data_IF_843955881633
#
_entry.id   IF_843955881633
#
_cell.length_a   1.000
_cell.length_b   1.000
_cell.length_c   1.000
_cell.angle_alpha   90.00
_cell.angle_beta   90.00
_cell.angle_gamma   90.00
#
_symmetry.space_group_name_H-M   'P 1'
#
loop_
_entity.id
_entity.type
_entity.pdbx_description
1 polymer ?
#
# COMPACT_ATOMS: atom_id res chain seq x y z
N UNK A 1 -50.05 -3.46 21.53
CA UNK A 1 -49.82 -2.64 20.68
C UNK A 1 -50.25 -2.54 19.08
N UNK A 2 -50.82 -1.39 18.66
CA UNK A 2 -52.14 -1.02 17.98
C UNK A 2 -51.13 -1.98 16.60
N UNK A 3 -52.50 -2.51 15.65
CA UNK A 3 -51.49 -2.24 14.42
C UNK A 3 -51.02 -1.25 13.85
N UNK A 4 -51.41 0.03 13.83
CA UNK A 4 -50.92 0.85 13.38
C UNK A 4 -49.46 1.15 13.75
N UNK A 5 -49.35 1.11 15.70
CA UNK A 5 -48.25 1.06 16.49
C UNK A 5 -46.72 0.23 15.30
N UNK A 6 -47.47 -1.51 14.98
CA UNK A 6 -46.84 -1.97 13.94
C UNK A 6 -46.14 -1.90 12.80
N UNK A 7 -47.03 -0.94 11.98
CA UNK A 7 -46.63 -0.35 10.45
C UNK A 7 -45.66 0.77 10.69
N UNK A 8 -45.57 1.51 11.93
CA UNK A 8 -44.83 2.58 12.11
C UNK A 8 -43.56 1.99 12.14
N UNK A 9 -42.89 1.25 13.58
CA UNK A 9 -42.10 0.34 13.85
C UNK A 9 -41.36 -0.22 12.58
N UNK A 10 -42.45 -0.94 11.71
CA UNK A 10 -41.56 -1.48 10.74
C UNK A 10 -41.35 -0.33 9.24
N UNK A 11 -41.56 0.54 9.51
CA UNK A 11 -41.51 1.65 8.13
C UNK A 11 -39.69 2.34 9.27
N UNK A 12 -39.94 2.80 10.18
CA UNK A 12 -38.57 2.94 10.93
C UNK A 12 -37.69 2.19 10.94
N UNK A 13 -37.85 0.86 10.98
CA UNK A 13 -36.64 0.14 11.02
C UNK A 13 -36.44 0.04 9.55
N UNK A 14 -37.07 0.21 8.32
CA UNK A 14 -37.03 0.12 6.76
C UNK A 14 -36.00 1.12 6.87
N UNK A 15 -36.45 2.49 6.80
CA UNK A 15 -35.44 3.81 7.14
C UNK A 15 -34.10 3.41 7.61
N UNK A 16 -34.17 3.04 8.67
CA UNK A 16 -33.03 3.03 9.44
C UNK A 16 -31.92 2.29 8.77
N UNK A 17 -32.58 1.10 8.23
CA UNK A 17 -31.66 -0.04 7.58
C UNK A 17 -31.27 0.36 5.85
N UNK A 18 -32.21 0.87 5.85
CA UNK A 18 -32.03 1.98 4.14
C UNK A 18 -30.83 2.97 4.27
N UNK A 19 -31.42 3.65 4.95
CA UNK A 19 -30.12 4.72 5.40
C UNK A 19 -28.57 4.18 5.56
N UNK A 20 -28.70 3.19 6.64
CA UNK A 20 -27.52 2.53 7.20
C UNK A 20 -26.68 1.48 5.87
N UNK A 21 -27.47 1.02 4.90
CA UNK A 21 -26.75 0.69 3.70
C UNK A 21 -26.54 1.79 2.75
N UNK A 22 -27.43 2.79 2.51
CA UNK A 22 -27.14 3.54 1.53
C UNK A 22 -25.16 4.70 2.42
N UNK A 23 -25.35 4.64 3.81
CA UNK A 23 -24.13 5.15 4.41
C UNK A 23 -23.23 4.28 4.00
N UNK A 24 -22.76 2.82 4.31
CA UNK A 24 -22.67 1.48 3.73
C UNK A 24 -21.90 2.21 2.35
N UNK A 25 -22.72 1.95 1.26
CA UNK A 25 -22.27 2.09 -0.10
C UNK A 25 -21.43 3.42 -0.17
N UNK A 26 -21.76 4.58 0.45
CA UNK A 26 -21.10 5.62 0.37
C UNK A 26 -19.67 5.73 0.47
N UNK A 27 -19.19 4.52 1.29
CA UNK A 27 -18.10 4.56 1.28
C UNK A 27 -17.23 3.74 1.05
N UNK A 28 -17.56 3.48 -0.39
CA UNK A 28 -17.06 2.29 -1.30
C UNK A 28 -16.24 2.56 -2.10
N UNK A 29 -14.42 2.51 -2.05
CA UNK A 29 -14.25 3.76 -2.88
C UNK A 29 -14.30 2.48 -4.54
N UNK A 30 -14.68 3.40 -5.87
CA UNK A 30 -15.01 2.97 -7.15
C UNK A 30 -13.91 3.03 -7.83
N UNK A 31 -12.76 1.90 -8.25
CA UNK A 31 -11.94 1.60 -8.90
C UNK A 31 -12.07 1.05 -10.36
N UNK A 32 -13.30 0.99 -10.90
CA UNK A 32 -13.94 0.27 -11.83
C UNK A 32 -12.87 0.35 -13.28
N UNK A 33 -13.55 1.56 -13.33
CA UNK A 33 -12.64 1.90 -14.54
C UNK A 33 -10.90 2.32 -14.58
N UNK A 34 -10.47 2.29 -13.17
CA UNK A 34 -8.73 2.57 -12.95
C UNK A 34 -7.70 1.44 -13.60
N UNK A 35 -7.01 2.15 -14.38
CA UNK A 35 -5.97 1.14 -14.82
C UNK A 35 -4.97 0.66 -13.65
N UNK A 36 -4.78 -0.55 -13.04
CA UNK A 36 -3.86 -0.90 -12.02
C UNK A 36 -2.29 -0.77 -12.42
N UNK A 37 -2.19 -1.04 -14.00
CA UNK A 37 -1.05 -1.34 -14.30
C UNK A 37 -0.32 -0.35 -14.46
N UNK A 38 -0.58 1.32 -14.01
CA UNK A 38 -0.24 2.47 -14.05
C UNK A 38 -0.26 3.32 -12.93
N UNK A 39 0.94 3.89 -12.57
CA UNK A 39 1.21 4.93 -11.77
C UNK A 39 -0.24 5.49 -11.16
N UNK A 40 -0.54 5.59 -10.20
CA UNK A 40 -1.78 6.38 -9.92
C UNK A 40 -1.64 8.38 -9.67
N UNK A 41 -1.91 8.82 -9.92
CA UNK A 41 -2.40 10.38 -9.48
C UNK A 41 -2.69 10.29 -8.40
N UNK A 42 -2.44 11.70 -7.98
CA UNK A 42 -3.31 12.51 -6.78
C UNK A 42 -4.34 12.68 -7.24
N UNK A 43 -5.45 12.66 -6.29
CA UNK A 43 -7.09 12.54 -6.50
C UNK A 43 -8.04 12.64 -5.36
N UNK A 44 -9.57 13.07 -5.77
CA UNK A 44 -9.95 13.20 -4.49
C UNK A 44 -9.90 11.51 -4.15
N UNK A 45 -10.34 10.80 -4.58
CA UNK A 45 -10.52 9.46 -4.77
C UNK A 45 -9.33 8.95 -4.01
N UNK A 46 -8.07 9.59 -3.92
CA UNK A 46 -6.78 9.01 -3.42
C UNK A 46 -6.51 9.90 -2.07
N UNK A 47 -7.33 10.67 -1.35
CA UNK A 47 -7.30 11.34 -0.48
C UNK A 47 -6.11 12.56 -0.93
N UNK A 48 -5.78 12.62 -2.07
CA UNK A 48 -5.02 13.93 -2.94
C UNK A 48 -3.84 13.16 -2.66
N UNK A 49 -3.10 11.87 -2.18
CA UNK A 49 -1.94 11.56 -2.43
C UNK A 49 -1.77 10.38 -3.60
N UNK A 50 -0.68 10.77 -4.76
CA UNK A 50 -0.88 9.70 -5.52
C UNK A 50 0.60 8.46 -5.34
N UNK A 51 0.53 7.55 -6.14
CA UNK A 51 1.49 6.85 -5.64
C UNK A 51 2.79 7.01 -5.61
N UNK A 52 3.31 6.42 -4.42
CA UNK A 52 4.89 6.67 -4.01
C UNK A 52 5.45 6.04 -5.00
N UNK A 53 6.43 6.83 -5.82
CA UNK A 53 7.50 5.97 -7.60
C UNK A 53 8.65 5.88 -6.70
N UNK A 54 9.84 4.41 -6.83
CA UNK A 54 10.78 4.19 -6.22
C UNK A 54 11.40 4.11 -8.05
N UNK A 55 12.82 4.96 -8.24
CA UNK A 55 13.29 4.94 -9.69
C UNK A 55 12.47 6.01 -10.84
N UNK A 56 12.42 5.68 -11.87
CA UNK A 56 11.85 6.54 -13.21
C UNK A 56 10.26 6.32 -13.28
N UNK A 57 10.04 7.77 -12.95
CA UNK A 57 7.99 7.65 -13.03
C UNK A 57 7.54 7.48 -14.28
N UNK A 58 8.37 7.48 -15.11
CA UNK A 58 7.60 6.82 -16.70
C UNK A 58 8.29 6.28 -17.37
N UNK A 59 9.28 5.11 -16.54
CA UNK A 59 9.47 3.89 -17.13
C UNK A 59 7.94 2.92 -17.84
N UNK A 60 8.82 1.86 -18.99
CA UNK A 60 7.84 0.77 -19.97
C UNK A 60 7.73 -0.03 -18.82
N UNK A 61 8.45 -0.03 -17.84
CA UNK A 61 8.74 -1.24 -16.99
C UNK A 61 8.13 -1.01 -15.42
N UNK A 62 7.17 -1.49 -14.76
CA UNK A 62 6.30 -0.60 -13.62
C UNK A 62 6.39 -2.42 -13.11
N UNK A 63 7.10 -1.88 -12.11
CA UNK A 63 7.14 -3.39 -10.86
C UNK A 63 6.43 -2.94 -9.79
N UNK A 64 5.23 -3.83 -9.26
CA UNK A 64 4.39 -3.07 -8.03
C UNK A 64 4.44 -4.35 -7.51
N UNK A 65 4.39 -3.82 -5.85
CA UNK A 65 4.45 -4.56 -4.57
C UNK A 65 3.09 -4.30 -4.16
N UNK A 66 2.06 -5.33 -3.80
CA UNK A 66 0.59 -5.24 -2.89
C UNK A 66 1.67 -5.92 -1.49
N UNK A 67 1.74 -4.89 -0.87
CA UNK A 67 2.44 -5.12 0.55
C UNK A 67 1.50 -4.76 1.64
N UNK A 68 1.89 -5.41 2.67
CA UNK A 68 1.43 -4.83 3.58
C UNK A 68 2.96 -5.32 5.12
N UNK A 69 3.23 -4.03 5.57
CA UNK A 69 4.39 -3.71 6.32
C UNK A 69 4.33 -4.93 7.76
N UNK A 70 3.17 -5.68 8.19
CA UNK A 70 3.02 -6.78 9.24
C UNK A 70 3.08 -7.83 8.62
N UNK A 71 3.09 -8.29 7.56
CA UNK A 71 3.36 -9.01 6.75
C UNK A 71 5.04 -9.89 7.10
N UNK A 72 5.01 -11.13 7.39
CA UNK A 72 6.34 -11.69 7.94
C UNK A 72 7.26 -12.22 6.24
N UNK A 73 5.94 -12.36 5.15
CA UNK A 73 6.79 -12.74 4.27
C UNK A 73 7.20 -11.30 3.50
N UNK A 74 6.18 -10.30 3.56
CA UNK A 74 6.74 -8.71 2.81
C UNK A 74 7.91 -8.43 3.63
N UNK A 75 7.99 -8.96 4.97
CA UNK A 75 9.56 -8.37 5.68
C UNK A 75 10.66 -9.21 5.23
N UNK A 76 10.61 -10.26 4.86
CA UNK A 76 11.23 -11.47 4.24
C UNK A 76 12.08 -10.82 2.73
N UNK A 77 11.01 -10.38 2.09
CA UNK A 77 11.35 -10.14 0.44
C UNK A 77 12.06 -8.40 0.66
N UNK A 78 11.54 -7.66 1.30
CA UNK A 78 12.16 -6.51 2.03
C UNK A 78 13.34 -6.13 1.01
N UNK A 79 14.55 -7.01 1.43
CA UNK A 79 16.29 -6.88 1.40
C UNK A 79 16.30 -7.20 0.30
N UNK A 80 15.68 -8.55 -0.75
CA UNK A 80 15.76 -8.91 -2.50
C UNK A 80 14.94 -7.15 -2.81
N UNK A 81 14.00 -7.00 -2.64
CA UNK A 81 13.01 -6.08 -3.50
C UNK A 81 13.93 -4.62 -3.57
N UNK A 82 14.32 -4.22 -2.17
CA UNK A 82 15.08 -2.92 -2.21
C UNK A 82 16.71 -3.11 -2.50
N UNK A 83 17.12 -4.08 -2.70
CA UNK A 83 18.35 -4.28 -3.70
C UNK A 83 18.42 -4.40 -5.15
N UNK A 84 16.92 -4.94 -5.60
CA UNK A 84 16.97 -4.84 -7.01
C UNK A 84 16.23 -3.20 -7.69
N UNK A 85 15.27 -2.74 -6.73
CA UNK A 85 15.04 -1.18 -6.99
C UNK A 85 16.14 -0.59 -7.69
N UNK A 86 16.88 -0.20 -6.50
CA UNK A 86 18.11 0.39 -5.94
C UNK A 86 19.24 -0.29 -7.39
N UNK A 87 19.42 -1.47 -8.07
CA UNK A 87 20.24 -1.41 -8.91
C UNK A 87 19.39 -1.20 -10.45
N UNK A 88 18.39 -1.20 -10.60
CA UNK A 88 17.67 -0.78 -11.57
C UNK A 88 17.04 0.71 -11.28
N UNK A 89 17.20 1.14 -10.70
CA UNK A 89 16.91 2.69 -10.31
C UNK A 89 17.74 3.46 -11.63
N UNK A 90 16.21 4.67 -12.22
CA UNK A 90 16.61 4.82 -13.50
C UNK A 90 16.07 4.06 -14.90
N UNK A 91 15.85 2.47 -14.75
CA UNK A 91 15.41 1.54 -15.85
C UNK A 91 13.80 1.61 -15.32
N UNK A 92 13.62 1.28 -14.09
CA UNK A 92 12.25 0.97 -13.50
C UNK A 92 11.16 1.83 -13.11
N UNK A 93 9.94 1.79 -13.01
CA UNK A 93 9.23 2.00 -12.47
C UNK A 93 8.60 1.16 -10.93
N UNK A 94 9.40 1.20 -9.81
CA UNK A 94 8.44 0.73 -8.51
C UNK A 94 7.46 1.47 -7.88
N UNK A 95 6.59 1.00 -7.46
CA UNK A 95 5.41 1.25 -6.51
C UNK A 95 5.05 0.20 -5.65
N UNK A 96 4.69 0.79 -4.37
CA UNK A 96 4.28 0.02 -3.22
C UNK A 96 3.26 0.37 -3.14
N UNK A 97 2.19 -0.75 -3.44
CA UNK A 97 0.65 -0.24 -2.48
C UNK A 97 -0.11 -0.88 -1.15
N UNK A 98 -0.71 -0.09 -0.57
CA UNK A 98 -0.90 -1.28 0.71
C UNK A 98 -1.69 -1.92 0.64
N UNK A 99 -1.93 -2.90 1.19
CA UNK A 99 -2.56 -4.06 1.61
C UNK A 99 -2.44 -4.90 2.61
N UNK A 100 -3.14 -3.83 4.00
CA UNK A 100 -3.34 -4.64 4.84
C UNK A 100 -4.08 -5.73 5.28
N UNK A 101 -3.26 -6.62 5.55
CA UNK A 101 -4.58 -7.81 5.85
C UNK A 101 -5.08 -7.80 7.76
N UNK A 102 -5.94 -6.64 7.90
CA UNK A 102 -6.36 -6.36 9.42
C UNK A 102 -6.73 -7.34 9.77
N UNK A 103 -7.61 -8.68 9.46
CA UNK A 103 -7.86 -9.95 10.02
C UNK A 103 -7.39 -10.98 10.55
N UNK A 104 -5.64 -10.64 10.50
CA UNK A 104 -5.04 -11.38 10.91
C UNK A 104 -3.52 -10.43 11.02
N UNK A 105 -3.43 -9.24 10.74
CA UNK A 105 -2.34 -8.27 10.89
C UNK A 105 -2.96 -6.87 11.40
N UNK A 106 -3.14 -7.03 12.81
CA UNK A 106 -3.90 -6.04 13.93
C UNK A 106 -3.02 -4.26 13.74
N UNK A 107 -1.79 -4.08 13.48
CA UNK A 107 -0.97 -3.17 13.15
C UNK A 107 -0.75 -2.47 11.60
N UNK A 108 -1.29 -3.84 10.46
CA UNK A 108 -0.97 -3.06 9.49
C UNK A 108 -1.54 -1.82 9.26
N UNK A 109 -3.07 -1.93 9.37
CA UNK A 109 -3.23 -0.03 8.69
C UNK A 109 -2.61 0.78 9.66
N UNK A 110 -2.16 0.70 10.40
CA UNK A 110 -1.84 1.95 11.30
C UNK A 110 -0.15 2.09 10.92
N UNK A 111 0.43 1.13 10.13
CA UNK A 111 2.00 0.98 9.59
C UNK A 111 1.67 1.74 8.29
N UNK A 112 0.51 1.34 7.72
CA UNK A 112 0.43 1.40 6.21
C UNK A 112 0.00 3.27 6.30
N UNK A 113 -0.59 3.41 7.42
CA UNK A 113 -1.15 4.79 7.65
C UNK A 113 0.05 5.71 7.88
N UNK A 114 1.00 5.10 8.86
CA UNK A 114 2.58 6.00 8.97
C UNK A 114 3.37 6.03 7.64
N UNK A 115 3.03 4.77 6.67
CA UNK A 115 4.32 5.04 5.42
C UNK A 115 3.58 6.46 4.77
N UNK A 116 2.28 6.35 4.62
CA UNK A 116 1.63 7.74 3.87
C UNK A 116 1.75 8.53 4.49
N UNK A 117 1.99 8.74 5.69
CA UNK A 117 1.56 10.24 6.59
C UNK A 117 3.45 10.90 6.65
N UNK A 118 4.14 10.02 6.54
CA UNK A 118 6.00 10.21 6.42
C UNK A 118 6.08 10.99 4.43
N UNK A 119 5.22 9.85 3.95
CA UNK A 119 4.83 10.83 2.54
C UNK A 119 4.63 12.29 2.21
N UNK A 120 3.58 12.55 3.15
CA UNK A 120 3.12 13.97 3.69
C UNK A 120 4.51 14.57 3.72
N UNK A 121 5.32 14.31 4.01
CA UNK A 121 6.45 15.18 4.47
C UNK A 121 7.85 14.92 3.60
N UNK A 122 7.44 13.98 2.28
CA UNK A 122 8.81 13.55 1.57
C UNK A 122 9.62 12.72 1.84
N UNK A 123 8.64 11.88 2.79
CA UNK A 123 9.70 10.79 3.81
C UNK A 123 8.83 9.49 3.48
N UNK A 124 8.59 9.06 2.13
CA UNK A 124 7.49 7.19 2.75
C UNK A 124 8.58 6.52 2.24
N UNK A 125 9.79 6.50 1.40
CA UNK A 125 10.61 5.30 1.64
C UNK A 125 11.62 5.41 2.61
N UNK A 126 11.62 6.30 3.10
CA UNK A 126 12.60 5.97 4.50
C UNK A 126 11.87 5.38 5.43
N UNK A 127 10.39 5.68 5.77
CA UNK A 127 9.66 5.10 6.39
C UNK A 127 9.16 3.80 5.99
N UNK A 128 9.31 3.35 5.01
CA UNK A 128 8.54 2.17 4.26
C UNK A 128 10.01 0.99 4.44
N UNK A 129 11.14 1.67 4.31
CA UNK A 129 12.09 0.14 4.61
C UNK A 129 12.29 0.45 6.38
N UNK A 130 12.10 1.63 7.15
CA UNK A 130 12.45 1.49 8.62
C UNK A 130 10.88 0.46 9.20
N UNK A 131 9.84 0.41 8.65
CA UNK A 131 8.93 -0.36 8.98
C UNK A 131 9.73 -1.82 9.11
N UNK A 132 9.84 -1.65 7.55
CA UNK A 132 10.15 -3.48 7.39
C UNK A 132 11.71 -3.08 7.97
N UNK A 133 12.54 -3.04 8.19
CA UNK A 133 13.67 -3.40 8.90
C UNK A 133 13.36 -3.84 10.30
N UNK A 134 12.62 -3.03 11.04
CA UNK A 134 12.16 -2.73 12.54
C UNK A 134 10.85 -3.45 12.75
N UNK A 135 10.29 -4.50 11.85
CA UNK A 135 9.21 -4.93 11.53
C UNK A 135 9.15 -6.23 13.07
N UNK A 136 10.15 -6.73 13.46
CA UNK A 136 9.83 -7.18 14.66
C UNK A 136 9.59 -6.56 16.12
N UNK A 137 10.18 -5.33 16.10
CA UNK A 137 10.02 -4.24 17.37
C UNK A 137 8.83 -3.62 17.17
N UNK A 138 8.23 -3.64 16.06
CA UNK A 138 6.58 -2.99 16.52
C UNK A 138 5.16 -4.11 16.04
N UNK A 139 5.35 -5.12 15.50
CA UNK A 139 4.59 -5.97 15.25
C UNK A 139 3.49 -6.09 16.05
N UNK A 140 4.04 -6.25 17.21
CA UNK A 140 3.18 -6.73 18.64
C UNK A 140 2.67 -5.40 18.78
N UNK A 141 3.28 -4.27 18.95
CA UNK A 141 2.70 -3.21 19.29
C UNK A 141 1.06 -3.12 19.85
N UNK A 142 1.12 -2.91 20.94
CA UNK A 142 -0.75 -2.36 21.54
C UNK A 142 -1.14 -1.66 21.08
N UNK A 143 -2.56 -1.43 20.53
CA UNK A 143 -3.10 -0.70 19.96
C UNK A 143 -3.16 0.88 21.09
N UNK A 144 -2.84 1.07 21.86
CA UNK A 144 -2.31 1.85 22.65
C UNK A 144 -1.11 2.69 22.57
N UNK A 145 0.10 2.27 21.82
CA UNK A 145 1.08 2.40 22.10
C UNK A 145 1.91 1.98 20.34
N UNK A 146 1.33 1.78 19.49
CA UNK A 146 1.49 1.59 17.90
C UNK A 146 1.71 2.90 17.58
N UNK A 147 0.91 4.06 17.69
CA UNK A 147 0.98 5.66 17.14
C UNK A 147 2.19 6.05 17.66
N UNK A 148 2.88 6.00 19.18
CA UNK A 148 3.80 6.15 19.75
C UNK A 148 4.87 5.33 19.30
N UNK A 149 5.13 4.36 18.76
CA UNK A 149 6.40 3.67 18.11
C UNK A 149 6.78 4.32 16.56
N UNK A 150 5.33 4.16 16.37
CA UNK A 150 5.74 5.35 14.31
C UNK A 150 5.77 6.67 14.34
N UNK A 151 5.46 7.26 15.93
CA UNK A 151 6.10 9.26 15.76
C UNK A 151 7.07 9.05 16.41
N UNK A 152 7.99 7.96 17.08
CA UNK A 152 9.14 7.74 17.38
C UNK A 152 10.12 7.75 15.80
N UNK A 153 9.80 6.83 14.89
CA UNK A 153 10.49 6.61 13.72
C UNK A 153 10.41 7.89 12.86
N UNK A 154 8.99 8.46 12.88
CA UNK A 154 8.95 9.93 12.07
C UNK A 154 9.78 10.76 13.05
N UNK A 155 10.25 10.97 14.23
CA UNK A 155 10.99 11.85 15.11
C UNK A 155 12.53 11.47 14.24
N UNK A 156 13.06 10.18 14.38
CA UNK A 156 14.34 9.61 13.73
C UNK A 156 14.44 10.22 12.60
N UNK A 157 13.65 9.97 11.42
CA UNK A 157 13.85 10.67 10.25
C UNK A 157 13.59 12.28 10.12
N UNK A 158 13.41 13.06 11.17
CA UNK A 158 13.28 14.71 11.43
C UNK A 158 12.24 14.92 10.57
N UNK A 159 11.06 14.09 11.29
CA UNK A 159 9.82 15.17 10.29
C UNK A 159 9.17 15.86 11.59
N UNK A 160 8.37 16.44 11.24
CA UNK A 160 7.25 17.14 12.20
C UNK A 160 6.10 16.24 12.94
N UNK A 161 6.82 15.58 14.08
CA UNK A 161 5.88 14.90 15.02
C UNK A 161 4.77 15.08 15.03
N UNK A 162 4.19 16.74 15.00
CA UNK A 162 2.77 17.15 15.64
C UNK A 162 2.02 17.29 14.50
N UNK A 163 2.66 17.38 13.09
CA UNK A 163 1.67 16.87 11.76
C UNK A 163 1.74 15.42 11.55
N UNK A 164 2.51 14.81 11.53
CA UNK A 164 2.36 13.00 11.26
C UNK A 164 1.55 12.71 12.41
N UNK A 165 1.39 13.40 13.30
CA UNK A 165 0.11 12.52 14.25
C UNK A 165 -1.08 12.86 14.20
N UNK A 166 -1.08 14.03 13.55
CA UNK A 166 -2.38 14.30 12.27
C UNK A 166 -2.40 13.89 11.31
N UNK A 167 -1.55 13.71 10.49
CA UNK A 167 -2.17 12.87 9.57
C UNK A 167 -2.30 11.47 9.18
N UNK A 168 -1.55 10.69 10.30
CA UNK A 168 -1.44 9.11 10.42
C UNK A 168 -3.37 9.01 11.12
N UNK A 169 -3.87 9.84 11.53
CA UNK A 169 -5.12 9.58 11.18
C UNK A 169 -6.40 10.74 10.84
N UNK A 170 -5.79 10.80 9.56
CA UNK A 170 -6.88 11.78 8.27
C UNK A 170 -7.14 11.14 7.21
N UNK A 171 -8.42 11.74 7.45
CA UNK A 171 -9.52 11.03 6.21
C UNK A 171 -8.69 10.84 5.09
N UNK A 172 -7.75 11.71 4.55
CA UNK A 172 -6.54 11.76 2.80
C UNK A 172 -5.54 10.71 3.14
N UNK A 173 -4.94 9.91 3.97
CA UNK A 173 -4.19 8.62 4.35
C UNK A 173 -5.15 7.77 4.32
N UNK A 174 -6.40 7.39 4.48
CA UNK A 174 -7.22 6.65 5.37
C UNK A 174 -7.49 6.37 3.83
N UNK A 175 -7.93 6.97 2.89
CA UNK A 175 -8.87 7.30 1.77
C UNK A 175 -7.52 6.82 0.87
N UNK A 176 -6.29 7.09 0.95
CA UNK A 176 -5.32 6.60 0.01
C UNK A 176 -4.98 4.67 0.45
N UNK A 177 -4.75 4.58 2.06
CA UNK A 177 -4.75 2.77 1.79
C UNK A 177 -6.12 2.40 1.56
N UNK A 178 -7.06 2.52 2.24
CA UNK A 178 -8.31 1.96 1.08
C UNK A 178 -8.63 2.17 -0.14
N UNK A 179 -7.89 3.13 -0.91
CA UNK A 179 -7.69 3.03 -2.53
C UNK A 179 -6.57 1.84 -2.88
N UNK A 180 -5.49 2.19 -2.32
CA UNK A 180 -4.85 0.73 -2.65
C UNK A 180 -5.40 -0.45 -2.68
N UNK A 181 -5.78 -0.50 -1.18
CA UNK A 181 -6.86 -1.82 -0.99
C UNK A 181 -7.44 -2.35 -1.93
N UNK A 182 -8.23 -1.19 -2.75
CA UNK A 182 -9.21 -1.51 -3.61
C UNK A 182 -8.83 -1.87 -5.12
N UNK A 183 -7.44 -1.08 -5.86
CA UNK A 183 -6.95 -1.76 -6.57
C UNK A 183 -6.07 -3.29 -6.63
N UNK A 184 -5.84 -3.51 -5.03
CA UNK A 184 -5.58 -4.74 -5.43
C UNK A 184 -6.49 -5.81 -5.28
N UNK A 185 -7.63 -5.52 -4.56
CA UNK A 185 -8.91 -6.79 -5.01
C UNK A 185 -9.23 -6.50 -6.08
N UNK A 186 -9.55 -5.52 -7.30
CA UNK A 186 -10.06 -5.36 -8.18
C UNK A 186 -8.98 -6.49 -9.01
N UNK A 187 -7.77 -7.08 -9.12
CA UNK A 187 -6.91 -7.86 -9.73
C UNK A 187 -6.96 -8.61 -9.05
N UNK A 188 -8.03 -9.24 -7.77
CA UNK A 188 -7.63 -10.61 -7.07
C UNK A 188 -6.91 -10.65 -6.22
N UNK A 189 -5.97 -10.25 -5.68
CA UNK A 189 -4.83 -10.24 -4.23
C UNK A 189 -5.41 -10.58 -3.66
N UNK A 190 -5.21 -11.33 -2.85
CA UNK A 190 -5.34 -12.23 -1.62
C UNK A 190 -5.03 -12.39 -0.48
N UNK A 191 -3.18 -12.62 -0.89
CA UNK A 191 -2.49 -12.66 0.05
C UNK A 191 -1.16 -11.50 -0.42
N UNK A 192 -0.13 -11.24 0.39
CA UNK A 192 0.80 -10.62 0.44
C UNK A 192 2.21 -11.15 0.72
N UNK A 193 3.30 -11.03 0.30
CA UNK A 193 3.30 -10.08 -0.39
C UNK A 193 2.68 -10.45 -2.23
N UNK A 194 2.33 -9.71 -2.74
CA UNK A 194 1.89 -10.07 -4.39
C UNK A 194 2.71 -8.87 -5.46
N UNK A 195 3.20 -9.61 -6.38
CA UNK A 195 3.82 -8.72 -7.16
C UNK A 195 3.51 -8.88 -8.54
N UNK A 196 3.33 -7.65 -9.55
CA UNK A 196 2.80 -7.33 -10.55
C UNK A 196 4.06 -6.88 -11.42
N UNK A 197 4.26 -7.08 -12.20
CA UNK A 197 5.48 -6.89 -13.44
C UNK A 197 4.82 -6.26 -14.75
N UNK A 198 4.29 -5.18 -15.34
CA UNK A 198 4.07 -4.82 -16.24
C UNK A 198 2.22 -6.09 -16.45
N UNK A 199 1.48 -5.72 -15.21
CA UNK A 199 0.14 -6.42 -15.34
C UNK A 199 0.34 -7.52 -15.12
N UNK A 200 1.32 -8.36 -15.10
CA UNK A 200 1.35 -9.90 -14.87
C UNK A 200 2.07 -9.96 -13.68
N UNK A 201 0.98 -10.78 -13.03
CA UNK A 201 1.38 -11.44 -11.58
C UNK A 201 2.23 -12.43 -11.74
N UNK A 202 3.42 -12.45 -10.75
CA UNK A 202 4.19 -13.15 -10.44
C UNK A 202 4.30 -14.00 -9.46
N UNK A 203 4.06 -15.42 -9.97
CA UNK A 203 4.20 -16.47 -8.91
C UNK A 203 5.13 -16.67 -8.16
N UNK A 204 5.51 -17.74 -7.18
CA UNK A 204 6.13 -17.67 -5.69
C UNK A 204 6.87 -18.27 -6.23
N UNK A 205 7.09 -19.32 -7.27
CA UNK A 205 8.49 -19.64 -7.70
C UNK A 205 9.53 -19.17 -8.60
N UNK A 206 8.69 -18.11 -9.08
CA UNK A 206 9.81 -16.55 -9.40
C UNK A 206 10.10 -15.69 -8.15
N UNK A 207 9.43 -14.79 -7.57
CA UNK A 207 9.53 -13.57 -6.56
C UNK A 207 9.87 -14.86 -5.47
N UNK A 208 9.63 -15.69 -5.01
CA UNK A 208 10.93 -16.30 -3.77
C UNK A 208 12.37 -16.91 -4.04
N UNK A 209 12.73 -16.18 -5.33
CA UNK A 209 13.92 -16.74 -6.03
C UNK A 209 14.35 -15.40 -6.61
N UNK A 210 15.56 -14.65 -5.79
CA UNK A 210 16.10 -13.55 -6.12
C UNK A 210 16.73 -13.61 -7.58
N UNK A 211 17.46 -14.50 -8.30
CA UNK A 211 17.90 -14.69 -9.18
C UNK A 211 16.84 -14.58 -10.39
N UNK A 212 15.29 -15.71 -9.94
CA UNK A 212 14.11 -15.44 -11.05
C UNK A 212 13.18 -14.07 -11.11
N UNK A 213 13.62 -13.48 -10.03
CA UNK A 213 12.79 -12.33 -10.07
C UNK A 213 13.64 -11.03 -10.41
N UNK A 214 14.90 -11.16 -10.70
CA UNK A 214 15.89 -10.28 -10.80
C UNK A 214 15.69 -10.60 -12.95
N UNK A 215 16.09 -12.12 -13.33
CA UNK A 215 15.71 -11.79 -14.79
C UNK A 215 14.08 -11.71 -15.27
N UNK A 216 13.22 -11.92 -14.65
CA UNK A 216 12.18 -11.62 -14.78
C UNK A 216 11.96 -10.06 -15.24
N UNK A 217 13.11 -9.10 -14.35
CA UNK A 217 13.07 -7.52 -14.55
C UNK A 217 13.47 -7.14 -15.81
N UNK A 218 15.07 -8.19 -15.89
CA UNK A 218 15.83 -7.85 -17.01
C UNK A 218 15.43 -8.49 -18.25
N UNK A 219 14.27 -9.24 -18.48
CA UNK A 219 13.24 -9.71 -19.79
C UNK A 219 12.29 -9.03 -20.07
N UNK A 220 11.61 -7.95 -19.21
CA UNK A 220 11.02 -6.90 -19.40
C UNK A 220 11.94 -5.57 -19.67
N UNK A 221 12.70 -5.21 -19.24
CA UNK A 221 13.54 -4.29 -19.90
C UNK A 221 14.17 -4.37 -21.37
N UNK A 222 14.89 -5.61 -21.27
CA UNK A 222 14.99 -6.13 -22.84
C UNK A 222 13.81 -6.30 -23.74
N UNK A 223 12.96 -6.50 -23.54
CA UNK A 223 11.36 -6.60 -24.12
C UNK A 223 11.21 -4.70 -24.90
N UNK A 224 11.18 -4.53 -23.69
CA UNK A 224 11.18 -2.88 -23.71
C UNK A 224 12.42 -1.45 -24.66
N UNK A 225 13.16 -2.35 -24.75
CA UNK A 225 14.31 -1.84 -25.31
C UNK A 225 15.11 -1.04 -24.50
N UNK A 226 14.79 -1.13 -23.10
CA UNK A 226 15.95 -0.64 -22.33
C UNK A 226 17.07 -1.04 -21.33
N UNK A 227 17.92 -0.26 -21.75
CA UNK A 227 19.44 -0.70 -21.61
C UNK A 227 19.58 -0.64 -20.18
N UNK A 228 20.39 -2.19 -20.12
CA UNK A 228 20.63 -2.32 -18.29
C UNK A 228 21.37 -1.32 -17.61
N UNK A 229 21.99 -1.47 -16.48
CA UNK A 229 22.64 -0.77 -15.53
C UNK A 229 24.01 -1.06 -16.18
N UNK A 230 25.06 -0.15 -15.95
CA UNK A 230 26.27 -0.34 -16.30
C UNK A 230 26.62 -1.37 -15.31
N UNK A 231 27.18 -2.55 -15.40
CA UNK A 231 28.36 -3.34 -14.59
C UNK A 231 28.93 -2.45 -13.48
N UNK A 232 28.14 -2.38 -12.50
CA UNK A 232 29.28 -1.86 -11.35
C UNK A 232 30.48 -2.58 -11.39
N UNK A 233 31.67 -2.33 -11.40
CA UNK A 233 33.05 -2.92 -10.96
C UNK A 233 33.16 -3.20 -9.50
N UNK A 234 33.13 -3.98 -9.06
CA UNK A 234 33.13 -3.93 -7.91
C UNK A 234 34.74 -3.68 -7.10
#
# INVERSE_FOLDING_TARGET
MSKKAWIIFAAVCVLVLGSLVALSNSKKVNVGDVDTNKVQMASEQTGNIGDHVFGKADSKVIFTEYGDFQCPGCGGMHPTVKTLIEKYDGQITFVFRNFPLTQIHPNALVAAAAAESAGLQGKYWEMHDMLFEKQDAWKNASVKDRINVFSGYAKDLGLDEAKFKTDITSENVSKKVSYDLALGKKINVSSTPTFILNGKELGNDTWGDPAKLEAAIVDELKKNNIALPAASEK
#
